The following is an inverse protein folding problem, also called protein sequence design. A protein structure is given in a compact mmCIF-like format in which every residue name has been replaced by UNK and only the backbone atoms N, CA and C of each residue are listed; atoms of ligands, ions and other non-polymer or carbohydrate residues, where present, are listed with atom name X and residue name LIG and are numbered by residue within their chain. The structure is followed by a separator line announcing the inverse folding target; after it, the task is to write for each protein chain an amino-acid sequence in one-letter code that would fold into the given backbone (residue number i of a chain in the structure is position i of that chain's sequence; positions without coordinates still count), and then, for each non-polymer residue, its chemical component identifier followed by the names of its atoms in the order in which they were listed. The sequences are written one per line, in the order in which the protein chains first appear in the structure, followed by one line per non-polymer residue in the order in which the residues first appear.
data_IF_322309880903
#
_entry.id   IF_322309880903
#
_cell.length_a   1.000
_cell.length_b   1.000
_cell.length_c   1.000
_cell.angle_alpha   90.00
_cell.angle_beta   90.00
_cell.angle_gamma   90.00
#
_symmetry.space_group_name_H-M   'P 1'
#
loop_
_entity.id
_entity.type
_entity.pdbx_description
1 polymer ?
#
# COMPACT_ATOMS: atom_id res chain seq x y z
N UNK A 1 -5.69 -9.36 -0.76
CA UNK A 1 -7.13 -8.50 0.50
C UNK A 1 -6.08 -6.99 1.07
N UNK A 2 -7.37 -5.92 1.17
CA UNK A 2 -7.15 -4.75 1.94
C UNK A 2 -6.24 -4.84 3.30
N UNK A 3 -6.63 -5.37 4.11
CA UNK A 3 -6.15 -5.34 5.44
C UNK A 3 -6.34 -6.53 6.02
N UNK A 4 -5.39 -6.46 7.64
CA UNK A 4 -4.97 -6.96 8.45
C UNK A 4 -6.71 -7.76 8.51
N UNK A 5 -7.68 -7.57 8.90
CA UNK A 5 -8.70 -8.25 9.46
C UNK A 5 -9.66 -8.99 8.16
N UNK A 6 -9.10 -8.32 7.32
CA UNK A 6 -9.78 -9.44 5.76
C UNK A 6 -8.67 -9.93 5.76
N UNK A 7 -7.63 -10.02 5.75
CA UNK A 7 -6.37 -11.24 5.70
C UNK A 7 -6.86 -12.62 6.74
N UNK A 8 -6.78 -11.89 8.15
CA UNK A 8 -7.47 -13.06 8.91
C UNK A 8 -8.55 -14.21 8.69
N UNK A 9 -9.49 -13.05 8.60
CA UNK A 9 -10.86 -13.63 8.37
C UNK A 9 -11.10 -14.30 6.83
N UNK A 10 -10.43 -13.91 5.91
CA UNK A 10 -10.16 -14.95 4.57
C UNK A 10 -9.63 -16.21 4.92
N UNK A 11 -8.64 -16.06 5.54
CA UNK A 11 -7.82 -17.25 6.12
C UNK A 11 -8.56 -18.02 7.14
N UNK A 12 -8.81 -17.93 8.22
CA UNK A 12 -10.13 -18.42 9.47
C UNK A 12 -11.17 -19.40 8.60
N UNK A 13 -11.38 -18.40 7.14
CA UNK A 13 -12.75 -19.21 6.00
C UNK A 13 -12.57 -20.36 5.11
N UNK A 14 -11.24 -20.05 4.79
CA UNK A 14 -11.03 -20.88 3.78
C UNK A 14 -9.68 -21.74 4.72
N UNK A 15 -9.85 -21.57 6.02
CA UNK A 15 -9.41 -23.13 7.01
C UNK A 15 -10.78 -23.87 7.35
N UNK A 16 -11.94 -22.98 7.71
CA UNK A 16 -13.82 -23.43 7.98
C UNK A 16 -13.63 -24.43 6.98
N UNK A 17 -13.37 -23.93 5.67
CA UNK A 17 -14.59 -24.52 4.50
C UNK A 17 -13.47 -25.60 3.88
N UNK A 18 -12.27 -26.29 4.24
CA UNK A 18 -11.38 -26.93 3.87
C UNK A 18 -11.84 -28.51 5.13
N UNK A 19 -12.38 -27.80 6.23
CA UNK A 19 -12.60 -29.03 6.93
C UNK A 19 -14.45 -29.96 6.77
N UNK A 20 -14.76 -28.63 5.73
CA UNK A 20 -16.48 -29.16 5.54
C UNK A 20 -15.93 -30.31 3.95
N UNK A 21 -14.51 -30.34 3.47
CA UNK A 21 -15.18 -30.67 2.25
C UNK A 21 -14.63 -32.25 2.30
N UNK A 22 -15.06 -32.97 1.77
CA UNK A 22 -14.45 -34.82 1.91
C UNK A 22 -13.23 -35.25 1.06
N UNK A 23 -11.86 -35.89 1.49
CA UNK A 23 -10.67 -35.66 0.38
C UNK A 23 -10.21 -34.41 -0.25
N UNK A 24 -10.46 -33.35 0.78
CA UNK A 24 -10.14 -32.28 -0.04
C UNK A 24 -8.27 -32.46 0.23
N UNK A 25 -7.40 -32.09 -0.91
CA UNK A 25 -6.28 -31.83 -0.67
C UNK A 25 -5.60 -30.94 0.45
N UNK A 26 -4.13 -31.51 1.01
CA UNK A 26 -3.49 -30.15 1.98
C UNK A 26 -3.59 -29.30 1.55
N UNK A 27 -3.78 -28.27 2.23
CA UNK A 27 -3.61 -26.68 2.11
C UNK A 27 -2.71 -25.48 3.09
N UNK A 28 -1.89 -25.60 2.72
CA UNK A 28 -1.29 -24.39 4.35
C UNK A 28 -2.06 -23.06 3.42
N UNK A 29 -2.90 -22.30 4.79
CA UNK A 29 -3.00 -20.93 4.72
C UNK A 29 -2.23 -20.21 5.35
N UNK A 30 -1.55 -19.13 5.12
CA UNK A 30 -0.66 -18.14 5.71
C UNK A 30 -0.84 -16.81 5.27
N UNK A 31 -1.02 -16.28 6.26
CA UNK A 31 -1.69 -14.40 5.71
C UNK A 31 -0.02 -13.94 5.90
N UNK A 32 0.10 -13.20 5.38
CA UNK A 32 1.21 -11.96 5.40
C UNK A 32 0.05 -10.48 4.92
N UNK A 33 0.53 -9.37 6.07
CA UNK A 33 0.49 -8.12 5.99
C UNK A 33 1.64 -7.23 6.75
N UNK A 34 1.63 -5.46 6.65
CA UNK A 34 3.19 -5.33 7.20
C UNK A 34 3.50 -5.14 8.57
N UNK A 35 2.36 -5.21 9.21
CA UNK A 35 2.65 -5.45 10.58
C UNK A 35 2.39 -7.16 11.43
N UNK A 36 3.18 -8.02 10.63
CA UNK A 36 3.21 -9.47 10.80
C UNK A 36 4.26 -9.70 11.42
N UNK A 37 4.50 -10.57 12.79
CA UNK A 37 5.70 -10.77 13.10
C UNK A 37 6.69 -11.24 12.05
N UNK A 38 8.69 -11.09 12.07
CA UNK A 38 9.42 -11.27 11.01
C UNK A 38 9.50 -13.01 11.00
N UNK A 39 8.89 -13.52 12.23
CA UNK A 39 9.61 -15.40 12.34
C UNK A 39 7.95 -15.96 11.85
N UNK A 40 6.75 -15.13 11.75
CA UNK A 40 5.33 -15.37 11.09
C UNK A 40 5.72 -14.86 9.81
N UNK A 41 6.50 -13.69 9.03
CA UNK A 41 6.20 -13.62 7.64
C UNK A 41 7.64 -14.42 6.96
N UNK A 42 8.69 -14.96 7.66
CA UNK A 42 9.20 -16.01 7.17
C UNK A 42 8.91 -17.60 7.00
N UNK A 43 8.27 -17.75 7.58
CA UNK A 43 7.05 -18.96 7.10
C UNK A 43 6.62 -19.26 5.80
N UNK A 44 6.18 -17.73 4.65
CA UNK A 44 6.03 -17.98 3.64
C UNK A 44 6.64 -18.47 2.54
N UNK A 45 8.05 -18.23 3.18
CA UNK A 45 9.22 -18.43 2.09
C UNK A 45 9.30 -20.09 2.28
N UNK A 46 9.12 -20.72 3.02
CA UNK A 46 9.79 -22.06 2.89
C UNK A 46 8.70 -22.90 2.10
N UNK A 47 9.15 -23.57 1.41
CA UNK A 47 8.87 -24.65 0.72
C UNK A 47 7.72 -25.19 1.92
N UNK A 48 6.35 -26.14 0.70
CA UNK A 48 5.31 -26.29 1.51
C UNK A 48 5.89 -28.05 1.75
N UNK A 49 4.91 -28.31 2.84
CA UNK A 49 5.44 -29.71 3.15
C UNK A 49 5.43 -30.73 1.78
N UNK A 50 5.69 -31.66 1.91
CA UNK A 50 5.46 -32.74 0.74
C UNK A 50 4.20 -33.02 0.10
N UNK A 51 3.67 -32.51 -1.12
CA UNK A 51 2.47 -33.21 -1.84
C UNK A 51 1.56 -31.84 -1.09
N UNK A 52 1.37 -31.06 -0.47
CA UNK A 52 0.77 -30.21 0.31
C UNK A 52 0.87 -28.98 -0.97
N UNK A 53 -0.60 -27.94 -1.42
CA UNK A 53 -0.39 -26.67 -1.51
C UNK A 53 -0.61 -25.60 -0.48
N UNK A 54 0.52 -24.22 -1.15
CA UNK A 54 0.54 -23.02 -0.85
C UNK A 54 -0.45 -22.50 -0.62
N UNK A 55 -1.45 -21.32 0.42
CA UNK A 55 -2.25 -20.30 -0.28
C UNK A 55 -1.79 -19.41 0.56
N UNK A 56 -1.09 -18.21 -0.37
CA UNK A 56 -0.91 -16.97 0.89
C UNK A 56 -1.81 -16.12 0.38
N UNK A 57 -2.05 -15.32 1.73
CA UNK A 57 -2.99 -14.17 1.77
C UNK A 57 -2.64 -13.03 1.89
N UNK A 58 -2.41 -12.18 1.04
CA UNK A 58 -1.54 -11.18 1.30
C UNK A 58 -2.55 -10.07 1.08
N UNK A 59 -1.94 -9.00 1.48
CA UNK A 59 -2.48 -7.42 1.18
C UNK A 59 -1.18 -6.60 -0.10
N UNK A 60 -1.55 -5.42 -0.32
CA UNK A 60 -0.60 -5.11 -1.51
C UNK A 60 1.17 -5.04 -1.11
N UNK A 61 1.44 -5.71 -0.22
CA UNK A 61 2.68 -6.33 -0.32
C UNK A 61 3.40 -7.38 -0.99
N UNK A 62 2.79 -7.90 -1.25
CA UNK A 62 3.11 -9.17 -2.50
C UNK A 62 3.26 -8.75 -3.67
N UNK A 63 2.61 -7.27 -4.25
CA UNK A 63 2.31 -6.55 -5.81
C UNK A 63 4.02 -6.21 -6.06
N UNK A 64 4.57 -5.90 -4.44
CA UNK A 64 5.71 -5.46 -5.23
C UNK A 64 7.20 -6.05 -4.37
N UNK A 65 6.81 -5.75 -2.91
CA UNK A 65 8.01 -5.82 -1.70
C UNK A 65 8.40 -7.66 -2.00
N UNK A 66 7.73 -9.09 -1.55
CA UNK A 66 7.79 -9.64 -2.15
C UNK A 66 7.99 -10.70 -3.21
N UNK A 67 9.02 -11.61 -3.32
CA UNK A 67 9.30 -12.47 -3.98
C UNK A 67 8.95 -13.77 -3.90
N UNK A 68 8.18 -14.13 -3.85
CA UNK A 68 7.46 -15.49 -3.49
C UNK A 68 7.48 -16.40 -4.49
N UNK A 69 8.44 -17.93 -5.05
CA UNK A 69 9.19 -18.79 -5.77
C UNK A 69 7.52 -19.35 -5.77
N UNK A 70 7.44 -20.41 -6.96
CA UNK A 70 5.88 -21.31 -7.07
C UNK A 70 4.47 -20.61 -6.92
N UNK A 71 4.26 -19.60 -6.78
CA UNK A 71 2.78 -19.01 -7.53
C UNK A 71 2.61 -19.49 -8.91
N UNK A 72 1.65 -20.14 -8.85
CA UNK A 72 0.74 -20.50 -10.14
C UNK A 72 -0.21 -19.95 -10.49
N UNK A 73 -0.84 -19.48 -9.08
CA UNK A 73 -2.20 -18.97 -9.21
C UNK A 73 -2.34 -17.95 -8.21
N UNK A 74 -2.74 -16.50 -8.90
CA UNK A 74 -3.33 -15.29 -8.11
C UNK A 74 -4.87 -15.65 -8.81
N UNK A 75 -5.12 -14.47 -7.15
CA UNK A 75 -6.73 -14.36 -7.20
C UNK A 75 -6.92 -13.03 -6.80
N UNK A 76 -7.38 -12.11 -7.37
CA UNK A 76 -7.41 -10.71 -7.49
C UNK A 76 -8.40 -10.07 -7.49
N UNK A 77 -8.81 -9.28 -5.89
CA UNK A 77 -10.01 -9.08 -6.24
C UNK A 77 -10.63 -7.53 -6.50
N UNK A 78 -9.36 -6.60 -6.78
CA UNK A 78 -9.18 -5.68 -7.27
C UNK A 78 -9.45 -4.40 -6.28
N UNK A 79 -8.83 -4.46 -5.20
CA UNK A 79 -9.27 -3.74 -4.40
C UNK A 79 -7.57 -3.60 -3.58
N UNK A 80 -7.10 -2.30 -3.25
CA UNK A 80 -6.26 -1.99 -1.98
C UNK A 80 -6.37 -1.04 -0.93
N UNK A 81 -6.05 -1.13 0.11
CA UNK A 81 -5.74 0.12 1.04
C UNK A 81 -4.86 1.15 1.16
N UNK A 82 -5.62 2.00 0.60
CA UNK A 82 -4.46 3.38 0.93
C UNK A 82 -4.44 4.56 1.61
N UNK A 83 -3.37 5.67 2.04
CA UNK A 83 -3.37 6.34 2.59
C UNK A 83 -4.35 7.44 1.85
N UNK A 84 -5.00 8.42 2.42
CA UNK A 84 -5.63 9.44 1.82
C UNK A 84 -5.62 10.77 2.67
N UNK A 85 -5.21 11.88 2.29
CA UNK A 85 -5.21 13.38 3.22
C UNK A 85 -6.95 13.69 2.99
N UNK A 86 -7.68 13.78 3.86
CA UNK A 86 -8.37 15.06 3.17
C UNK A 86 -8.83 16.25 3.86
N UNK A 87 -7.94 17.29 3.16
CA UNK A 87 -7.97 18.71 3.27
C UNK A 87 -8.69 19.42 4.02
N UNK A 88 -10.42 19.01 4.29
CA UNK A 88 -11.28 19.74 5.08
C UNK A 88 -10.79 19.31 6.54
N UNK A 89 -10.90 18.37 6.49
CA UNK A 89 -10.68 17.79 8.13
C UNK A 89 -9.31 17.85 8.45
N UNK A 90 -8.31 17.75 7.60
CA UNK A 90 -6.99 18.23 7.84
C UNK A 90 -6.23 16.64 8.51
N UNK A 91 -6.57 16.11 8.21
CA UNK A 91 -6.10 14.11 8.40
C UNK A 91 -5.93 13.24 7.36
N UNK A 92 -5.02 12.36 7.87
CA UNK A 92 -4.92 11.36 6.76
C UNK A 92 -5.97 10.26 7.01
N UNK A 93 -6.65 9.50 6.21
CA UNK A 93 -7.57 8.03 6.41
C UNK A 93 -6.83 7.41 5.73
N UNK A 94 -7.75 6.37 6.06
CA UNK A 94 -6.51 4.46 5.19
C UNK A 94 -7.90 4.28 4.84
N UNK A 95 -8.14 4.28 3.80
CA UNK A 95 -9.25 3.96 2.41
C UNK A 95 -9.62 3.09 2.18
N UNK A 96 -10.48 2.17 1.71
CA UNK A 96 -10.39 1.09 0.68
C UNK A 96 -10.87 1.81 -0.98
N UNK A 97 -9.77 1.49 -1.94
CA UNK A 97 -9.94 2.01 -3.35
C UNK A 97 -9.56 0.55 -4.12
N UNK A 98 -10.27 0.55 -5.22
CA UNK A 98 -10.22 -0.30 -6.55
C UNK A 98 -8.60 0.18 -7.12
N UNK A 99 -7.85 -1.15 -7.49
CA UNK A 99 -6.68 -1.06 -7.52
C UNK A 99 -6.54 0.08 -8.99
N UNK A 100 -5.54 0.36 -9.72
CA UNK A 100 -4.79 0.41 -11.01
C UNK A 100 -4.93 -0.74 -11.80
N UNK A 101 -5.15 -0.42 -13.42
CA UNK A 101 -4.68 -1.29 -14.52
C UNK A 101 -3.07 -2.14 -14.22
N UNK A 102 -1.91 -1.20 -14.00
CA UNK A 102 -0.46 -0.79 -13.64
C UNK A 102 -0.44 -2.27 -12.19
N UNK A 103 -1.20 -1.79 -11.48
CA UNK A 103 -1.34 -2.60 -10.34
C UNK A 103 -1.64 -3.90 -10.49
N UNK A 104 -2.87 -4.42 -10.77
CA UNK A 104 -3.90 -5.31 -11.68
C UNK A 104 -2.76 -6.51 -12.53
N UNK A 105 -1.68 -5.71 -13.22
CA UNK A 105 -1.24 -6.31 -14.34
C UNK A 105 -0.14 -6.85 -13.56
N UNK A 106 0.57 -5.90 -12.12
CA UNK A 106 2.05 -6.79 -11.26
C UNK A 106 1.18 -7.75 -10.65
N UNK A 107 -0.02 -7.76 -10.17
CA UNK A 107 -0.88 -8.81 -9.26
C UNK A 107 -0.78 -10.18 -10.11
N UNK A 108 -1.12 -10.23 -11.27
CA UNK A 108 -1.31 -10.89 -12.29
C UNK A 108 0.28 -11.27 -12.70
N UNK A 109 1.58 -10.61 -13.02
CA UNK A 109 2.67 -10.79 -13.27
C UNK A 109 3.62 -11.78 -11.32
N UNK A 110 2.71 -12.31 -11.00
CA UNK A 110 3.45 -12.94 -9.57
C UNK A 110 3.17 -14.13 -10.42
N UNK A 111 1.67 -14.77 -10.78
CA UNK A 111 1.59 -15.67 -11.45
C UNK A 111 2.91 -16.67 -12.00
N UNK A 112 3.12 -15.76 -13.20
CA UNK A 112 4.23 -15.99 -14.49
C UNK A 112 5.57 -16.14 -14.07
N UNK A 113 5.82 -16.33 -12.55
CA UNK A 113 7.77 -15.96 -12.77
C UNK A 113 7.95 -16.99 -12.78
N UNK A 114 7.73 -18.54 -12.23
CA UNK A 114 8.01 -19.88 -12.40
C UNK A 114 7.67 -20.48 -13.57
N UNK A 115 6.90 -20.04 -14.66
CA UNK A 115 6.08 -21.19 -15.34
C UNK A 115 4.84 -20.33 -15.80
N UNK A 116 4.09 -21.24 -16.60
CA UNK A 116 2.72 -20.70 -17.41
C UNK A 116 1.83 -20.56 -15.96
N UNK A 117 1.08 -19.50 -15.73
CA UNK A 117 0.11 -19.22 -14.62
C UNK A 117 -1.27 -18.49 -15.04
N UNK A 118 -1.87 -19.29 -13.83
CA UNK A 118 -3.60 -17.97 -14.40
C UNK A 118 -3.70 -17.09 -13.08
N UNK A 119 -4.13 -16.06 -13.34
CA UNK A 119 -4.68 -15.05 -12.99
C UNK A 119 -6.61 -14.90 -12.95
N UNK A 120 -6.71 -15.36 -11.76
CA UNK A 120 -8.40 -15.03 -11.90
C UNK A 120 -8.99 -13.43 -10.73
N UNK A 121 -9.37 -12.43 -12.10
CA UNK A 121 -9.70 -11.27 -11.63
C UNK A 121 -11.01 -11.12 -11.28
N UNK A 122 -11.74 -10.95 -9.78
CA UNK A 122 -12.82 -10.60 -9.62
C UNK A 122 -13.85 -9.81 -9.66
N UNK A 123 -13.56 -9.20 -11.03
CA UNK A 123 -14.14 -7.79 -11.53
C UNK A 123 -14.16 -8.23 -13.01
N UNK A 124 -15.25 -7.75 -14.12
CA UNK A 124 -15.38 -7.73 -15.26
C UNK A 124 -13.88 -6.96 -16.42
N UNK A 125 -13.75 -7.72 -17.50
CA UNK A 125 -13.32 -7.20 -18.23
C UNK A 125 -13.80 -5.61 -18.44
N UNK A 126 -14.53 -5.18 -18.70
CA UNK A 126 -15.09 -3.91 -19.02
C UNK A 126 -14.93 -2.81 -17.39
N UNK A 127 -14.81 -3.43 -16.18
CA UNK A 127 -14.39 -2.59 -15.00
C UNK A 127 -13.10 -2.57 -15.56
N UNK A 128 -12.09 -3.23 -15.88
CA UNK A 128 -10.59 -3.33 -16.01
C UNK A 128 -10.49 -2.22 -17.24
N UNK A 129 -10.88 -2.06 -17.97
CA UNK A 129 -10.97 -1.48 -19.38
C UNK A 129 -11.13 0.42 -18.54
N UNK A 130 -12.34 0.42 -18.61
CA UNK A 130 -13.06 1.55 -18.38
C UNK A 130 -13.35 2.43 -16.67
N UNK A 131 -13.20 1.39 -15.61
CA UNK A 131 -13.32 1.77 -14.38
C UNK A 131 -11.89 2.02 -13.21
N UNK A 132 -10.82 1.18 -13.92
CA UNK A 132 -9.62 1.25 -13.35
C UNK A 132 -8.67 2.72 -14.47
N UNK A 133 -8.20 3.14 -12.69
CA UNK A 133 -7.13 4.08 -13.56
C UNK A 133 -6.24 3.35 -14.32
N UNK A 134 -5.54 3.88 -14.93
CA UNK A 134 -4.15 3.29 -15.69
C UNK A 134 -3.15 3.33 -14.72
N UNK A 135 -2.71 4.21 -13.62
CA UNK A 135 -1.37 4.04 -12.97
C UNK A 135 -2.26 4.65 -11.80
N UNK A 136 -1.80 4.02 -10.76
CA UNK A 136 -1.54 4.54 -8.87
C UNK A 136 -1.29 6.25 -8.75
N UNK A 137 -2.56 6.64 -8.44
CA UNK A 137 -2.21 7.83 -8.04
C UNK A 137 -0.67 8.73 -7.07
N UNK A 138 -0.17 9.19 -7.23
CA UNK A 138 1.31 9.16 -6.54
C UNK A 138 1.09 9.77 -5.12
N UNK A 139 1.74 8.84 -4.44
CA UNK A 139 2.27 9.01 -3.14
C UNK A 139 1.81 10.97 -2.40
N UNK A 140 2.49 11.41 -2.88
CA UNK A 140 2.87 12.44 -2.59
C UNK A 140 1.34 13.77 -3.32
N UNK A 141 0.49 13.37 -3.93
CA UNK A 141 -0.59 13.51 -4.25
C UNK A 141 -1.91 13.53 -3.42
N UNK A 142 -1.73 12.59 -2.69
CA UNK A 142 -2.58 12.14 -1.85
C UNK A 142 -2.57 11.74 -0.22
N UNK A 143 -1.58 12.37 0.03
CA UNK A 143 -0.87 12.23 1.66
C UNK A 143 -0.68 13.30 1.96
N UNK A 144 -0.81 13.45 3.43
CA UNK A 144 -0.23 15.32 4.16
C UNK A 144 0.85 15.46 4.21
N UNK A 145 1.64 16.34 3.41
CA UNK A 145 2.94 16.91 2.89
C UNK A 145 3.93 17.77 4.31
N UNK A 146 3.51 17.84 5.05
CA UNK A 146 3.66 18.40 6.74
C UNK A 146 5.31 18.12 6.80
N UNK A 147 5.58 16.66 6.88
CA UNK A 147 6.66 16.09 6.81
C UNK A 147 8.34 16.13 5.89
N UNK A 148 7.26 16.02 4.70
CA UNK A 148 7.84 16.71 3.36
C UNK A 148 8.21 18.02 2.95
N UNK A 149 7.33 18.77 3.24
CA UNK A 149 7.73 20.62 3.50
C UNK A 149 8.74 20.55 4.68
N UNK A 150 8.58 20.35 5.64
CA UNK A 150 10.08 20.52 6.82
C UNK A 150 10.72 19.53 6.22
N UNK A 151 10.61 18.62 5.88
CA UNK A 151 11.92 18.19 5.13
C UNK A 151 12.94 19.22 4.00
N UNK A 152 11.79 19.60 2.84
CA UNK A 152 12.58 20.66 1.85
C UNK A 152 12.85 21.79 2.49
N UNK A 153 12.30 22.23 3.65
CA UNK A 153 12.64 23.46 3.93
C UNK A 153 14.00 23.84 4.33
N UNK A 154 14.20 22.07 5.24
CA UNK A 154 15.51 22.19 5.82
C UNK A 154 16.85 21.90 4.99
N UNK A 155 16.52 21.36 3.90
CA UNK A 155 17.05 21.21 2.61
C UNK A 155 17.55 22.60 2.19
N UNK A 156 17.16 23.85 2.62
CA UNK A 156 17.27 25.13 1.68
C UNK A 156 16.22 25.46 0.44
N UNK A 157 15.37 24.64 0.78
CA UNK A 157 14.32 25.23 -0.67
C UNK A 157 13.21 26.12 -0.11
N UNK A 158 13.48 27.32 -0.69
CA UNK A 158 12.73 28.51 -0.54
C UNK A 158 11.19 28.57 -1.10
N UNK A 159 10.98 28.06 -1.96
CA UNK A 159 9.66 28.60 -2.83
C UNK A 159 9.41 27.44 -3.76
N UNK A 160 8.49 26.52 -2.83
CA UNK A 160 7.99 25.32 -2.67
C UNK A 160 7.08 25.54 -4.05
N UNK A 161 6.76 26.05 -4.31
CA UNK A 161 5.39 26.22 -5.58
C UNK A 161 5.88 26.03 -6.66
N UNK A 162 7.91 26.49 -6.88
CA UNK A 162 8.60 26.25 -8.06
C UNK A 162 9.18 25.31 -7.73
N UNK A 163 9.45 24.68 -6.54
CA UNK A 163 9.94 23.44 -6.76
C UNK A 163 9.69 22.53 -7.59
N UNK A 164 10.86 21.90 -8.34
CA UNK A 164 10.35 20.88 -9.57
C UNK A 164 10.25 19.43 -8.91
N UNK A 165 8.85 18.70 -8.68
CA UNK A 165 8.08 17.92 -8.42
C UNK A 165 8.38 16.75 -9.92
N UNK A 166 8.30 15.67 -9.46
CA UNK A 166 7.95 14.70 -10.91
C UNK A 166 6.32 14.95 -11.21
N UNK A 167 6.00 14.63 -10.21
CA UNK A 167 4.39 14.38 -9.94
C UNK A 167 4.23 15.85 -8.88
N UNK A 168 3.53 16.68 -9.47
CA UNK A 168 3.56 17.81 -8.65
C UNK A 168 1.79 17.95 -7.32
N UNK A 169 2.31 18.03 -5.56
CA UNK A 169 1.18 18.15 -5.03
C UNK A 169 -0.07 18.96 -5.97
N UNK A 170 -1.40 18.55 -5.22
CA UNK A 170 -2.18 19.86 -5.30
C UNK A 170 -2.09 21.13 -4.26
N UNK A 171 -1.98 22.56 -4.79
CA UNK A 171 -1.27 23.35 -4.14
C UNK A 171 -2.45 23.36 -2.84
N UNK A 172 -3.66 22.83 -2.44
CA UNK A 172 -4.28 23.13 -1.77
C UNK A 172 -3.85 22.39 -0.15
N UNK A 173 -2.81 20.82 -0.70
CA UNK A 173 -2.41 20.25 0.28
C UNK A 173 -1.32 20.67 0.72
N UNK A 174 -0.73 21.44 0.09
CA UNK A 174 0.90 22.04 0.36
C UNK A 174 0.60 23.35 1.02
N UNK A 175 0.23 24.09 1.13
CA UNK A 175 -0.94 25.52 1.43
C UNK A 175 -1.26 25.05 3.23
N UNK A 176 -1.95 23.84 3.11
CA UNK A 176 -2.83 23.34 4.48
C UNK A 176 -1.73 22.90 4.98
N UNK A 177 -0.41 22.33 4.39
CA UNK A 177 0.78 21.52 5.25
C UNK A 177 1.22 23.20 6.04
N UNK A 178 2.01 23.43 4.76
CA UNK A 178 2.58 24.53 5.47
C UNK A 178 1.96 25.64 6.85
N UNK A 179 0.54 25.75 6.56
CA UNK A 179 -0.02 26.39 7.28
C UNK A 179 -0.25 25.70 8.92
N UNK A 180 -0.55 24.59 8.55
CA UNK A 180 -0.07 23.58 10.31
C UNK A 180 0.88 23.43 10.64
N UNK A 181 2.07 23.62 9.94
CA UNK A 181 3.74 23.60 10.39
C UNK A 181 4.05 25.41 11.21
N UNK A 182 3.35 26.15 10.18
CA UNK A 182 3.25 27.84 10.77
C UNK A 182 2.52 27.31 12.14
N UNK A 183 1.28 26.94 12.37
CA UNK A 183 0.33 26.75 13.20
C UNK A 183 1.48 26.05 14.65
N UNK A 184 1.86 24.98 14.31
CA UNK A 184 2.71 24.47 15.22
C UNK A 184 4.26 24.89 15.54
N UNK A 185 4.06 26.22 14.82
CA UNK A 185 6.01 27.20 15.06
C UNK A 185 6.84 26.44 14.47
N UNK A 186 6.60 25.18 14.01
CA UNK A 186 8.29 24.92 13.16
C UNK A 186 8.19 25.85 12.13
N UNK A 187 7.44 26.78 11.29
CA UNK A 187 7.83 27.78 10.06
C UNK A 187 7.63 28.88 11.01
N UNK A 188 8.30 30.09 10.70
CA UNK A 188 7.70 31.52 10.61
C UNK A 188 6.67 32.12 9.97
N UNK A 189 6.60 33.66 10.20
CA UNK A 189 5.64 34.14 9.01
C UNK A 189 6.12 34.46 8.15
N UNK A 190 7.20 34.52 7.71
CA UNK A 190 8.10 34.41 6.44
C UNK A 190 8.16 33.06 5.69
N UNK A 191 8.08 32.08 6.41
CA UNK A 191 7.81 30.45 5.32
C UNK A 191 9.28 29.94 5.68
N UNK A 192 9.74 30.67 7.00
CA UNK A 192 10.96 30.07 7.46
C UNK A 192 11.28 29.09 8.18
N UNK A 193 12.33 27.99 8.62
CA UNK A 193 12.66 27.02 9.61
C UNK A 193 12.66 27.50 10.93
N UNK A 194 11.53 27.60 11.64
CA UNK A 194 12.43 27.99 13.26
C UNK A 194 13.49 26.84 13.99
N UNK A 195 13.98 27.24 14.64
CA UNK A 195 14.68 26.47 15.94
C UNK A 195 13.43 25.42 16.40
N UNK A 196 12.61 25.63 16.73
CA UNK A 196 11.69 23.97 16.72
C UNK A 196 11.29 23.51 15.71
N UNK A 197 11.39 24.15 14.56
CA UNK A 197 11.06 23.13 12.84
C UNK A 197 12.36 22.46 12.69
N UNK A 198 13.48 23.19 13.10
CA UNK A 198 14.68 22.52 13.15
C UNK A 198 14.83 21.06 14.07
N UNK A 199 14.27 20.99 15.31
CA UNK A 199 14.51 19.64 16.23
C UNK A 199 13.16 18.83 15.89
N UNK A 200 11.72 19.38 15.05
CA UNK A 200 11.63 18.31 14.81
C UNK A 200 11.57 17.46 13.55
N UNK A 201 12.63 17.68 13.40
CA UNK A 201 13.57 16.94 11.71
C UNK A 201 14.40 15.92 12.10
N UNK A 202 14.73 16.19 13.45
CA UNK A 202 15.71 15.24 14.29
C UNK A 202 14.81 14.28 14.62
N UNK A 203 13.78 13.86 14.70
CA UNK A 203 12.69 12.73 15.27
C UNK A 203 12.29 12.32 13.88
N UNK A 204 12.41 11.04 13.78
CA UNK A 204 11.44 10.15 12.73
C UNK A 204 10.43 10.38 13.43
N UNK A 205 9.37 10.83 12.85
CA UNK A 205 8.24 10.92 12.74
C UNK A 205 6.98 10.24 11.95
#
# INVERSE_FOLDING_TARGET
MPGQEEVEATCALIGQRLEQLDDAPALSVLPIYSQLPADLQARIFHRAADNSRKCVVATNIAETSLTLDGILFVIDPGYCKLKVFNPRIGMDALQVFPISQASANQRSGRAGRTGPGQCYRLYTERQYEEELLANTVPEIQRTNLSNVVLLLKSLGVDDLLKFHFMDAPPQDNLLNSMYQLWTLGALDNTGQLTKLGRRMIELPL
#
